data_IF_456085961205
#
_entry.id   IF_456085961205
#
_cell.length_a   1.000
_cell.length_b   1.000
_cell.length_c   1.000
_cell.angle_alpha   90.00
_cell.angle_beta   90.00
_cell.angle_gamma   90.00
#
_symmetry.space_group_name_H-M   'P 1'
#
loop_
_entity.id
_entity.type
_entity.pdbx_description
1 polymer ?
#
# COMPACT_ATOMS: atom_id res chain seq x y z
N UNK A 1 -8.99 0.28 -16.63
CA UNK A 1 -8.64 0.19 -15.18
C UNK A 1 -7.41 -0.41 -14.61
N UNK A 2 -7.18 -1.67 -15.26
CA UNK A 2 -6.59 -2.33 -14.48
C UNK A 2 -6.67 -2.81 -12.95
N UNK A 3 -7.63 -2.51 -12.36
CA UNK A 3 -8.01 -2.55 -11.03
C UNK A 3 -9.60 -3.74 -10.95
N UNK A 4 -9.40 -4.18 -9.78
CA UNK A 4 -10.57 -4.86 -9.71
C UNK A 4 -10.65 -4.73 -7.79
N UNK A 5 -11.83 -4.45 -7.89
CA UNK A 5 -12.63 -4.93 -6.52
C UNK A 5 -13.15 -6.28 -6.12
N UNK A 6 -12.46 -6.22 -4.98
CA UNK A 6 -13.49 -7.48 -4.19
C UNK A 6 -14.03 -7.29 -3.09
N UNK A 7 -15.43 -7.89 -2.72
CA UNK A 7 -16.82 -7.47 -1.71
C UNK A 7 -16.79 -9.02 -1.13
N UNK A 8 -17.26 -8.83 0.01
CA UNK A 8 -17.64 -10.21 1.02
C UNK A 8 -16.45 -11.02 0.91
N UNK A 9 -15.08 -10.73 1.45
CA UNK A 9 -13.56 -10.86 2.01
C UNK A 9 -14.41 -11.01 3.97
N UNK A 10 -13.90 -12.57 4.03
CA UNK A 10 -14.12 -12.99 5.36
C UNK A 10 -13.50 -12.15 6.20
N UNK A 11 -14.17 -11.64 7.18
CA UNK A 11 -13.00 -10.80 8.31
C UNK A 11 -12.66 -9.43 7.88
N UNK A 12 -12.34 -9.08 6.56
CA UNK A 12 -11.20 -7.93 5.93
C UNK A 12 -12.28 -5.91 6.56
N UNK A 13 -13.12 -6.14 6.77
CA UNK A 13 -13.79 -5.12 6.92
C UNK A 13 -13.30 -4.70 8.44
N UNK A 14 -13.48 -5.78 9.26
CA UNK A 14 -13.41 -5.77 11.03
C UNK A 14 -11.62 -5.51 10.93
N UNK A 15 -10.99 -6.05 10.01
CA UNK A 15 -9.82 -5.84 10.16
C UNK A 15 -9.57 -4.65 9.70
N UNK A 16 -9.98 -3.81 8.55
CA UNK A 16 -9.44 -2.43 8.21
C UNK A 16 -10.18 -1.97 9.30
N UNK A 17 -11.31 -1.90 10.24
CA UNK A 17 -11.36 -1.06 10.99
C UNK A 17 -10.54 -0.82 12.58
N UNK A 18 -10.01 -2.36 12.23
CA UNK A 18 -8.93 -1.80 13.68
C UNK A 18 -7.68 -1.56 13.31
N UNK A 19 -7.16 -1.80 12.05
CA UNK A 19 -5.54 -1.49 11.73
C UNK A 19 -5.70 -0.07 11.64
N UNK A 20 -6.80 0.34 10.80
CA UNK A 20 -6.37 1.91 9.49
C UNK A 20 -6.69 3.14 10.79
N UNK A 21 -7.25 3.33 11.76
CA UNK A 21 -7.22 4.37 12.52
C UNK A 21 -5.86 4.62 13.07
N UNK A 22 -5.07 3.37 13.48
CA UNK A 22 -3.49 2.73 14.17
C UNK A 22 -2.95 3.61 13.59
N UNK A 23 -3.17 4.23 12.17
CA UNK A 23 -1.90 4.80 11.30
C UNK A 23 -1.93 6.32 12.25
N UNK A 24 -3.19 6.62 12.50
CA UNK A 24 -2.98 8.20 13.58
C UNK A 24 -1.89 7.94 14.64
N UNK A 25 -2.10 7.27 15.35
CA UNK A 25 -1.50 7.26 16.83
C UNK A 25 0.12 6.74 16.33
N UNK A 26 0.35 6.06 15.59
CA UNK A 26 1.63 5.42 15.07
C UNK A 26 2.26 6.89 14.39
N UNK A 27 2.16 7.54 13.42
CA UNK A 27 2.67 9.12 13.15
C UNK A 27 2.31 9.99 13.90
N UNK A 28 1.97 10.29 15.07
CA UNK A 28 2.15 10.92 16.21
C UNK A 28 2.70 10.43 17.56
N UNK A 29 3.63 9.23 17.48
CA UNK A 29 4.60 8.97 18.09
C UNK A 29 5.53 9.66 18.20
N UNK A 30 6.31 9.99 19.61
CA UNK A 30 7.42 10.88 19.65
C UNK A 30 8.20 10.09 18.73
N UNK A 31 9.04 11.31 18.26
CA UNK A 31 10.31 11.38 17.45
C UNK A 31 11.24 10.41 17.84
N UNK A 32 11.47 10.19 19.05
CA UNK A 32 12.20 8.67 19.50
C UNK A 32 12.15 7.45 19.36
N UNK A 33 10.60 7.71 19.34
CA UNK A 33 10.34 6.30 19.31
C UNK A 33 10.03 5.88 17.67
N UNK A 34 9.46 6.62 17.15
CA UNK A 34 9.74 6.66 15.42
C UNK A 34 11.31 6.49 14.84
N UNK A 35 11.82 7.28 15.36
CA UNK A 35 13.29 7.05 14.70
C UNK A 35 13.97 6.98 14.83
N UNK A 36 14.18 6.00 16.04
CA UNK A 36 15.09 5.30 16.71
C UNK A 36 14.74 3.76 17.11
N UNK A 37 13.57 3.51 17.31
CA UNK A 37 13.24 2.31 17.44
C UNK A 37 12.40 1.68 16.28
N UNK A 38 12.02 2.49 15.76
CA UNK A 38 10.66 2.47 14.52
C UNK A 38 11.28 2.02 12.95
N UNK A 39 12.54 2.89 12.84
CA UNK A 39 12.99 3.42 11.67
C UNK A 39 14.15 2.00 11.38
N UNK A 40 14.42 1.37 10.03
CA UNK A 40 15.81 0.65 9.65
C UNK A 40 16.25 1.03 8.89
N UNK A 41 17.54 2.27 8.84
CA UNK A 41 18.22 2.66 8.01
C UNK A 41 18.68 1.61 7.18
N UNK A 42 19.14 0.37 7.66
CA UNK A 42 20.18 -0.63 7.03
C UNK A 42 18.96 -1.28 5.70
N UNK A 43 18.23 -1.38 5.77
CA UNK A 43 16.90 -1.99 4.73
C UNK A 43 16.87 -0.71 3.62
N UNK A 44 17.55 0.64 3.77
CA UNK A 44 17.09 1.68 3.55
C UNK A 44 15.52 1.93 3.88
N UNK A 45 15.06 2.22 4.72
CA UNK A 45 13.89 2.34 5.44
C UNK A 45 12.85 1.37 4.76
N UNK A 46 13.09 0.05 4.54
CA UNK A 46 12.29 -0.66 3.93
C UNK A 46 11.54 -1.60 4.99
N UNK A 47 11.86 -1.45 6.16
CA UNK A 47 10.65 -1.59 7.61
C UNK A 47 10.65 -0.97 8.43
N UNK A 48 9.79 -0.80 9.09
CA UNK A 48 9.33 0.32 10.16
C UNK A 48 8.73 1.45 9.58
N UNK A 49 9.10 2.70 10.11
CA UNK A 49 9.12 4.15 9.82
C UNK A 49 9.70 4.53 8.86
N UNK A 50 9.18 5.20 7.88
CA UNK A 50 9.57 6.43 7.18
C UNK A 50 8.55 7.32 7.02
N UNK A 51 9.20 8.82 7.12
CA UNK A 51 9.10 9.59 6.69
C UNK A 51 9.99 11.16 6.24
N UNK A 52 10.03 11.85 5.26
CA UNK A 52 11.04 12.49 4.63
C UNK A 52 12.20 11.62 4.56
N UNK A 53 12.11 10.46 4.19
CA UNK A 53 13.40 9.78 3.56
C UNK A 53 13.02 9.20 1.95
N UNK A 54 11.25 9.50 1.38
CA UNK A 54 11.64 9.36 0.12
C UNK A 54 11.46 11.12 -0.53
N UNK A 55 11.85 10.51 -1.87
CA UNK A 55 12.08 11.83 -2.39
C UNK A 55 10.99 12.53 -3.31
N UNK A 56 10.40 13.78 -3.63
CA UNK A 56 9.42 13.82 -4.53
C UNK A 56 10.41 14.77 -5.54
N UNK A 57 11.01 14.48 -6.67
CA UNK A 57 11.63 14.61 -7.60
C UNK A 57 13.05 14.67 -6.85
N UNK A 58 13.66 16.17 -6.55
CA UNK A 58 14.60 16.22 -5.70
C UNK A 58 14.30 16.25 -4.14
N UNK A 59 13.15 17.22 -3.59
CA UNK A 59 13.37 17.55 -2.38
C UNK A 59 12.33 16.35 -1.87
N UNK A 60 12.83 16.24 -0.15
CA UNK A 60 12.55 14.77 0.67
C UNK A 60 10.72 15.07 0.99
N UNK A 61 9.69 14.35 0.53
CA UNK A 61 8.55 14.36 0.76
C UNK A 61 8.35 13.71 2.20
N UNK A 62 7.67 14.79 2.61
CA UNK A 62 7.35 15.38 3.80
C UNK A 62 5.67 15.38 4.08
N UNK A 63 5.11 15.06 3.04
CA UNK A 63 3.50 15.25 2.75
C UNK A 63 2.86 13.53 3.55
N UNK A 64 3.50 12.98 3.44
CA UNK A 64 3.44 11.70 3.99
C UNK A 64 4.13 10.83 4.74
N UNK A 65 3.70 9.70 5.67
CA UNK A 65 4.39 8.82 6.37
C UNK A 65 4.09 7.49 5.70
N UNK A 66 5.26 6.59 5.57
CA UNK A 66 4.94 5.05 5.66
C UNK A 66 5.87 4.16 6.55
N UNK A 67 4.46 3.39 7.20
CA UNK A 67 4.76 2.31 7.81
C UNK A 67 5.18 0.65 6.83
N UNK A 68 6.48 -0.04 6.85
CA UNK A 68 6.41 -1.29 6.02
C UNK A 68 6.76 -2.39 7.07
N UNK A 69 6.04 -3.42 6.70
CA UNK A 69 5.94 -4.59 7.38
C UNK A 69 5.48 -5.67 6.22
N UNK A 70 5.95 -6.84 6.86
CA UNK A 70 5.98 -8.09 6.54
C UNK A 70 4.84 -8.88 7.05
N UNK A 71 3.52 -8.92 6.57
CA UNK A 71 2.32 -9.34 6.84
C UNK A 71 2.50 -11.24 7.26
N UNK A 72 3.16 -11.47 6.85
CA UNK A 72 3.24 -13.03 6.06
C UNK A 72 4.43 -13.57 7.53
N UNK A 73 5.74 -12.86 8.04
CA UNK A 73 6.45 -13.37 8.38
C UNK A 73 7.26 -12.17 9.18
N UNK A 74 7.91 -12.03 10.51
CA UNK A 74 8.63 -11.36 10.94
C UNK A 74 10.23 -11.15 10.38
N UNK A 75 10.22 -12.56 10.12
CA UNK A 75 11.98 -12.37 9.89
C UNK A 75 11.98 -13.33 8.83
N UNK A 76 12.14 -12.79 7.64
CA UNK A 76 12.18 -13.26 5.71
C UNK A 76 13.38 -13.90 5.95
N UNK A 77 13.57 -14.91 5.05
CA UNK A 77 14.97 -15.32 4.33
C UNK A 77 15.73 -16.32 5.95
N UNK A 78 17.12 -16.45 5.18
CA UNK A 78 18.04 -16.84 6.23
C UNK A 78 18.87 -15.98 6.97
N UNK A 79 19.75 -15.83 7.93
CA UNK A 79 20.63 -14.77 8.73
C UNK A 79 21.57 -14.16 7.58
N UNK A 80 22.02 -15.52 6.76
CA UNK A 80 22.83 -15.21 5.92
C UNK A 80 22.26 -14.26 4.50
N UNK A 81 20.73 -14.29 4.34
CA UNK A 81 20.14 -13.85 3.26
C UNK A 81 20.13 -12.36 3.62
N UNK A 82 19.72 -11.99 4.99
CA UNK A 82 19.03 -10.68 5.08
C UNK A 82 20.81 -9.99 5.51
N UNK A 83 21.86 -10.68 5.82
CA UNK A 83 23.30 -9.60 6.44
C UNK A 83 23.43 -9.68 4.66
N UNK A 84 23.62 -10.08 3.71
CA UNK A 84 23.66 -10.10 2.07
C UNK A 84 22.52 -8.98 1.47
N UNK A 85 21.47 -9.10 2.01
CA UNK A 85 20.45 -8.19 1.05
C UNK A 85 19.47 -7.83 2.32
N UNK A 86 19.87 -6.89 3.23
CA UNK A 86 18.85 -6.47 4.11
C UNK A 86 17.93 -5.66 3.67
N UNK A 87 17.89 -4.79 2.03
CA UNK A 87 17.17 -3.83 1.78
C UNK A 87 15.51 -5.43 1.42
N UNK A 88 15.85 -6.21 0.95
CA UNK A 88 15.24 -7.40 0.37
C UNK A 88 14.93 -8.30 1.61
N UNK A 89 15.42 -8.39 2.69
CA UNK A 89 14.88 -9.22 3.77
C UNK A 89 14.83 -8.41 4.80
N UNK A 90 14.05 -7.14 5.22
CA UNK A 90 13.99 -6.47 6.21
C UNK A 90 13.14 -7.65 7.50
N UNK A 91 13.62 -7.44 8.73
CA UNK A 91 12.89 -8.02 9.96
C UNK A 91 11.83 -6.88 10.28
N UNK A 92 10.86 -7.28 10.59
CA UNK A 92 9.64 -6.21 11.26
C UNK A 92 10.19 -5.36 12.12
N UNK A 93 10.07 -4.20 12.31
CA UNK A 93 9.94 -3.42 13.72
C UNK A 93 8.49 -3.27 13.98
N UNK A 94 8.20 -3.22 15.19
CA UNK A 94 6.67 -2.91 15.80
C UNK A 94 7.39 -2.40 16.78
N UNK A 95 5.69 -1.36 16.62
CA UNK A 95 5.79 -0.29 17.88
C UNK A 95 5.14 -1.40 19.43
N UNK A 96 5.74 -0.77 20.40
CA UNK A 96 5.50 -1.76 21.52
C UNK A 96 3.98 -1.71 21.51
N UNK A 97 3.10 -2.62 22.63
CA UNK A 97 1.98 -3.11 23.22
C UNK A 97 1.72 -1.94 23.92
N UNK A 98 2.77 -0.45 24.68
CA UNK A 98 2.11 0.28 25.37
C UNK A 98 2.22 1.35 24.50
N UNK A 99 3.22 1.62 23.68
CA UNK A 99 3.17 2.64 22.46
C UNK A 99 1.16 2.74 21.52
N UNK A 100 1.35 0.79 20.76
CA UNK A 100 0.25 0.70 20.13
C UNK A 100 -0.27 -0.35 20.48
N UNK A 101 -1.52 -0.90 21.51
CA UNK A 101 -1.67 -2.13 21.79
C UNK A 101 -2.08 -2.86 20.91
N UNK A 102 -2.14 -3.99 20.48
CA UNK A 102 -2.53 -4.89 19.38
C UNK A 102 -2.37 -4.47 17.95
N UNK A 103 -1.44 -3.55 17.27
CA UNK A 103 -1.23 -3.06 16.31
C UNK A 103 -0.41 -4.42 15.69
N UNK A 104 0.86 -4.93 15.90
CA UNK A 104 1.08 -5.82 15.27
C UNK A 104 0.35 -7.15 14.75
N UNK A 105 -0.71 -7.63 15.64
CA UNK A 105 -2.01 -8.72 15.25
C UNK A 105 -2.77 -7.77 14.10
N UNK A 106 -3.33 -6.72 14.25
CA UNK A 106 -3.68 -5.97 13.45
C UNK A 106 -3.50 -5.72 12.35
N UNK A 107 -2.32 -5.08 11.99
CA UNK A 107 -1.25 -5.67 10.95
C UNK A 107 -1.23 -6.70 9.97
N UNK A 108 -0.86 -7.55 11.08
CA UNK A 108 -0.74 -9.50 10.32
C UNK A 108 -2.20 -9.81 9.64
N UNK A 109 -3.30 -9.35 10.70
CA UNK A 109 -4.44 -10.42 10.46
C UNK A 109 -5.31 -9.20 8.95
N UNK A 110 -5.12 -8.15 9.24
CA UNK A 110 -5.42 -7.50 7.71
C UNK A 110 -4.62 -7.89 6.37
N UNK A 111 -3.07 -7.71 6.91
CA UNK A 111 -2.45 -8.21 5.40
C UNK A 111 -2.14 -9.35 4.88
N UNK A 112 -2.60 -10.46 5.87
CA UNK A 112 -2.63 -12.05 5.68
C UNK A 112 -4.21 -12.27 5.08
N UNK A 113 -5.10 -11.48 5.30
CA UNK A 113 -6.35 -11.75 4.60
C UNK A 113 -6.11 -11.31 2.96
N UNK A 114 -5.36 -9.93 3.12
CA UNK A 114 -5.24 -9.78 1.37
C UNK A 114 -4.24 -10.11 0.97
N UNK A 115 -3.59 -10.70 1.24
CA UNK A 115 -2.46 -11.91 0.48
C UNK A 115 -3.13 -13.14 -0.03
N UNK A 116 -4.08 -13.53 0.92
CA UNK A 116 -4.48 -14.78 0.80
C UNK A 116 -5.57 -14.79 -0.46
N UNK A 117 -6.66 -13.47 -0.39
CA UNK A 117 -7.24 -12.93 -1.90
C UNK A 117 -6.79 -12.99 -3.03
N UNK A 118 -4.98 -11.95 -2.88
CA UNK A 118 -4.45 -11.32 -4.04
C UNK A 118 -4.02 -13.40 -4.43
N UNK A 119 -3.49 -14.23 -3.90
CA UNK A 119 -3.18 -15.58 -4.29
C UNK A 119 -4.21 -16.21 -4.94
N UNK A 120 -5.55 -16.42 -4.26
CA UNK A 120 -6.36 -16.79 -4.97
C UNK A 120 -7.03 -15.94 -6.18
N UNK A 121 -6.98 -14.57 -6.18
CA UNK A 121 -7.27 -13.58 -7.66
C UNK A 121 -5.78 -14.60 -8.55
N UNK A 122 -4.96 -14.56 -8.44
CA UNK A 122 -3.52 -14.99 -9.27
C UNK A 122 -4.33 -16.11 -9.83
N UNK A 123 -5.28 -17.59 -9.31
CA UNK A 123 -5.21 -18.72 -9.98
C UNK A 123 -6.09 -18.20 -11.03
N UNK A 124 -7.25 -16.92 -10.94
CA UNK A 124 -8.00 -16.68 -12.23
C UNK A 124 -7.26 -15.97 -13.49
N UNK A 125 -6.08 -15.23 -13.18
CA UNK A 125 -5.25 -14.65 -13.65
C UNK A 125 -4.56 -15.64 -14.77
N UNK A 126 -3.86 -17.02 -14.06
CA UNK A 126 -3.11 -18.21 -14.23
C UNK A 126 -4.04 -18.62 -15.30
N UNK A 127 -5.46 -18.54 -15.41
CA UNK A 127 -6.38 -19.40 -15.96
C UNK A 127 -6.85 -18.57 -17.24
N UNK A 128 -6.67 -17.41 -17.02
CA UNK A 128 -6.91 -16.25 -18.46
C UNK A 128 -5.58 -16.21 -18.88
N UNK A 129 -4.57 -16.50 -18.72
CA UNK A 129 -3.14 -16.47 -19.05
C UNK A 129 -2.88 -17.47 -19.98
N UNK A 130 -3.17 -18.89 -19.61
CA UNK A 130 -2.88 -20.02 -20.42
C UNK A 130 -3.70 -20.41 -21.58
N UNK A 131 -4.84 -19.93 -21.31
CA UNK A 131 -6.05 -19.79 -22.69
C UNK A 131 -5.25 -18.84 -23.58
N UNK A 132 -4.56 -18.01 -23.65
CA UNK A 132 -3.58 -16.99 -24.29
C UNK A 132 -2.53 -16.86 -24.90
N UNK A 133 -1.99 -17.49 -23.97
CA UNK A 133 -0.41 -17.57 -23.93
C UNK A 133 0.54 -18.87 -24.60
N UNK A 134 1.05 -18.90 -25.24
CA UNK A 134 1.43 -20.14 -25.98
C UNK A 134 2.57 -20.76 -24.51
N UNK A 135 2.52 -21.48 -23.54
CA UNK A 135 3.63 -22.65 -23.30
C UNK A 135 3.49 -22.02 -21.46
N UNK A 136 2.20 -21.00 -21.44
CA UNK A 136 2.46 -20.29 -19.86
C UNK A 136 2.28 -22.19 -18.92
N UNK A 137 2.82 -21.38 -17.93
CA UNK A 137 2.97 -22.42 -17.15
C UNK A 137 1.35 -22.49 -16.14
N UNK A 138 0.79 -23.34 -15.56
CA UNK A 138 -0.41 -23.53 -15.08
C UNK A 138 -0.01 -22.98 -13.20
N UNK A 139 -0.92 -22.09 -12.84
CA UNK A 139 -0.75 -22.01 -11.71
C UNK A 139 0.60 -20.95 -11.18
N UNK A 140 1.72 -20.53 -12.16
CA UNK A 140 2.87 -19.93 -12.36
C UNK A 140 2.63 -18.99 -11.23
N UNK A 141 1.71 -17.82 -11.27
CA UNK A 141 1.71 -16.71 -10.44
C UNK A 141 0.75 -17.14 -8.98
N UNK A 142 -0.21 -18.12 -9.07
CA UNK A 142 -0.79 -18.75 -7.54
C UNK A 142 0.39 -19.25 -6.85
N UNK A 143 1.57 -19.75 -7.40
CA UNK A 143 2.22 -20.38 -6.69
C UNK A 143 3.40 -20.11 -5.81
N UNK A 144 3.64 -18.58 -7.12
CA UNK A 144 4.57 -17.26 -6.96
C UNK A 144 3.70 -16.52 -5.62
N UNK A 145 1.96 -16.21 -5.52
CA UNK A 145 2.16 -15.44 -4.50
C UNK A 145 1.95 -16.83 -2.91
N UNK A 146 0.99 -17.51 -3.40
CA UNK A 146 0.96 -18.72 -2.32
C UNK A 146 2.71 -18.89 -1.66
N UNK A 147 3.61 -19.28 -2.13
CA UNK A 147 4.57 -19.79 -1.36
C UNK A 147 5.62 -18.21 -1.07
N UNK A 148 5.65 -16.93 -1.43
CA UNK A 148 6.09 -16.12 -0.75
C UNK A 148 6.14 -16.11 0.50
N UNK A 149 7.40 -15.85 1.25
CA UNK A 149 7.40 -15.52 2.38
C UNK A 149 7.80 -14.06 2.63
N UNK A 150 8.11 -13.30 0.97
CA UNK A 150 8.22 -11.62 1.06
C UNK A 150 6.67 -10.90 0.33
N UNK A 151 6.35 -10.46 1.15
CA UNK A 151 4.85 -10.11 1.21
C UNK A 151 5.15 -8.51 1.58
N UNK A 152 5.04 -7.41 1.03
CA UNK A 152 5.18 -5.67 1.72
C UNK A 152 3.77 -5.26 2.26
N UNK A 153 3.59 -5.18 3.21
CA UNK A 153 2.62 -3.94 3.53
C UNK A 153 3.52 -2.86 3.75
N UNK A 154 2.21 -1.69 3.45
CA UNK A 154 2.41 -0.31 3.67
C UNK A 154 1.53 0.39 4.10
N UNK A 155 1.63 0.80 5.26
CA UNK A 155 0.53 1.71 6.13
C UNK A 155 0.82 2.57 5.79
N UNK A 156 -0.40 3.93 4.99
CA UNK A 156 0.04 4.96 4.41
C UNK A 156 -0.29 6.25 5.53
N UNK A 157 0.33 7.32 5.86
CA UNK A 157 -0.68 8.20 6.50
C UNK A 157 -0.34 9.61 5.76
N UNK A 158 -1.04 10.59 5.40
CA UNK A 158 -1.08 11.55 4.51
C UNK A 158 -1.35 12.86 5.37
N UNK A 159 -0.53 13.36 6.15
CA UNK A 159 -0.29 14.68 6.84
C UNK A 159 -1.44 16.18 6.30
N UNK A 160 -1.81 16.87 6.21
CA UNK A 160 -2.64 17.97 6.18
C UNK A 160 -1.83 18.61 5.49
N UNK A 161 -2.02 18.89 4.12
CA UNK A 161 -1.13 20.28 3.35
C UNK A 161 -1.51 21.48 4.20
N UNK A 162 0.13 22.34 4.58
CA UNK A 162 -0.04 23.27 5.24
C UNK A 162 -0.67 23.94 4.07
N UNK A 163 -1.77 24.57 3.71
CA UNK A 163 -2.08 25.91 3.13
C UNK A 163 -1.07 27.25 3.24
N UNK A 164 0.16 26.92 2.29
CA UNK A 164 1.25 28.47 2.25
C UNK A 164 0.30 28.97 1.05
N UNK A 165 0.53 30.55 1.94
CA UNK A 165 0.06 31.66 1.27
C UNK A 165 0.67 31.72 -0.15
N UNK A 166 -0.20 31.35 -1.39
CA UNK A 166 0.13 31.51 -3.09
C UNK A 166 0.40 30.26 -3.39
N UNK A 167 0.38 29.31 -3.30
CA UNK A 167 0.57 27.98 -3.46
C UNK A 167 -1.29 27.37 -4.96
N UNK A 168 -1.60 28.91 -5.14
CA UNK A 168 -2.86 28.02 -5.61
C UNK A 168 -2.55 26.78 -7.03
N UNK A 169 -1.49 26.94 -7.79
CA UNK A 169 -0.83 26.17 -8.63
C UNK A 169 -0.17 24.96 -8.39
N UNK A 170 0.15 24.69 -7.16
CA UNK A 170 0.11 23.00 -6.43
C UNK A 170 -1.27 22.39 -6.24
N UNK A 171 -1.85 23.28 -5.68
CA UNK A 171 -3.10 22.45 -5.59
C UNK A 171 -4.21 22.30 -6.64
N UNK A 172 -3.49 22.30 -8.06
CA UNK A 172 -4.49 22.12 -9.01
C UNK A 172 -3.52 20.62 -10.07
N UNK A 173 -2.45 19.58 -9.33
CA UNK A 173 -1.88 18.71 -9.72
C UNK A 173 -2.56 17.89 -9.07
N UNK A 174 -2.95 16.94 -9.70
CA UNK A 174 -3.67 15.39 -9.32
C UNK A 174 -2.94 14.32 -8.91
N UNK A 175 -1.78 14.81 -8.54
CA UNK A 175 -0.49 13.62 -8.47
C UNK A 175 0.11 14.26 -7.16
N UNK A 176 -0.47 14.82 -6.41
CA UNK A 176 0.26 15.87 -5.27
C UNK A 176 0.06 14.92 -4.13
N UNK A 177 0.05 14.06 -3.79
CA UNK A 177 0.60 13.11 -2.63
C UNK A 177 1.18 11.48 -3.08
N UNK A 178 0.67 10.94 -4.35
CA UNK A 178 1.53 10.67 -4.90
C UNK A 178 1.56 10.52 -7.19
N UNK A 179 2.60 10.59 -6.89
CA UNK A 179 2.77 10.65 -8.39
C UNK A 179 2.63 9.62 -9.29
N UNK A 180 1.96 9.83 -10.58
CA UNK A 180 1.82 9.05 -11.48
C UNK A 180 2.85 7.91 -11.61
N UNK A 181 2.93 6.57 -11.02
CA UNK A 181 3.72 5.18 -11.56
C UNK A 181 2.88 4.26 -11.91
N UNK A 182 2.89 2.97 -12.13
CA UNK A 182 3.10 1.42 -12.19
C UNK A 182 4.06 1.21 -11.09
N UNK A 183 2.86 0.33 -10.39
CA UNK A 183 3.65 -0.73 -9.19
C UNK A 183 4.11 -1.65 -9.95
N UNK A 184 5.95 -1.88 -9.68
CA UNK A 184 6.98 -2.95 -10.17
C UNK A 184 6.34 -4.15 -9.69
N UNK A 185 5.73 -4.54 -8.88
CA UNK A 185 5.41 -5.95 -8.14
C UNK A 185 4.57 -7.39 -9.23
N UNK A 186 4.09 -7.74 -8.66
CA UNK A 186 3.33 -8.53 -8.83
C UNK A 186 1.59 -7.55 -8.82
N UNK A 187 1.30 -8.05 -7.88
CA UNK A 187 -0.38 -7.27 -7.17
C UNK A 187 -0.10 -6.54 -6.18
N UNK A 188 -1.18 -5.29 -6.32
CA UNK A 188 -0.95 -4.47 -5.17
C UNK A 188 -2.13 -4.92 -4.62
N UNK A 189 -2.79 -4.78 -3.78
CA UNK A 189 -3.87 -4.77 -2.98
C UNK A 189 -3.89 -3.38 -2.22
N UNK A 190 -5.27 -2.73 -2.14
CA UNK A 190 -5.31 -2.06 -1.26
C UNK A 190 -6.84 -1.98 -0.54
N UNK A 191 -6.41 -1.33 1.03
CA UNK A 191 -7.47 -1.37 1.85
C UNK A 191 -8.93 -0.35 1.69
N UNK A 192 -8.03 0.31 0.65
CA UNK A 192 -9.00 1.84 0.39
C UNK A 192 -8.60 2.54 1.71
N UNK A 193 -9.29 3.87 1.95
CA UNK A 193 -8.79 4.40 2.26
C UNK A 193 -9.79 5.24 3.92
N UNK A 194 -8.89 6.07 4.76
CA UNK A 194 -9.62 6.42 6.14
C UNK A 194 -9.44 7.89 6.36
N UNK A 195 -10.79 8.50 6.03
CA UNK A 195 -10.31 10.18 6.53
C UNK A 195 -10.87 10.36 7.77
N UNK A 196 -9.62 11.06 8.27
CA UNK A 196 -9.76 11.49 9.67
C UNK A 196 -9.33 12.75 10.08
N UNK A 197 -9.64 13.41 11.25
CA UNK A 197 -8.65 14.81 11.58
C UNK A 197 -7.52 14.82 12.43
N UNK A 198 -6.41 15.48 11.78
CA UNK A 198 -5.28 14.74 12.30
C UNK A 198 -4.97 15.37 13.73
N UNK A 199 -5.85 16.60 14.26
CA UNK A 199 -5.70 16.60 15.98
C UNK A 199 -6.47 15.69 16.86
N UNK A 200 -7.27 15.14 16.36
CA UNK A 200 -8.16 14.57 17.16
C UNK A 200 -8.02 13.35 17.15
N UNK A 201 -7.48 13.03 15.77
CA UNK A 201 -8.05 11.35 15.33
C UNK A 201 -8.99 10.69 15.02
N UNK A 202 -10.19 11.52 14.89
CA UNK A 202 -11.56 11.15 14.93
C UNK A 202 -11.73 11.23 13.51
N UNK A 203 -12.18 10.03 13.26
CA UNK A 203 -13.08 9.96 11.71
C UNK A 203 -13.66 10.72 11.52
N UNK A 204 -13.38 11.57 9.90
CA UNK A 204 -13.94 12.62 8.84
C UNK A 204 -15.91 12.04 8.50
N UNK A 205 -16.94 12.79 8.68
CA UNK A 205 -17.80 12.59 8.07
C UNK A 205 -17.72 12.59 6.77
N UNK A 206 -18.28 12.33 5.92
CA UNK A 206 -18.41 11.83 4.29
C UNK A 206 -18.70 13.41 3.65
N UNK A 207 -19.15 14.16 4.13
CA UNK A 207 -19.68 15.43 3.82
C UNK A 207 -18.54 16.79 3.99
N UNK A 208 -17.59 16.69 4.89
CA UNK A 208 -16.30 16.63 4.98
C UNK A 208 -15.10 16.60 4.49
N UNK A 209 -15.16 15.17 3.63
CA UNK A 209 -14.44 14.99 2.46
C UNK A 209 -14.19 15.77 1.30
N UNK A 210 -13.25 16.41 0.71
CA UNK A 210 -12.87 16.38 -0.26
C UNK A 210 -13.48 15.35 -1.65
N UNK A 211 -14.63 15.74 -2.52
CA UNK A 211 -15.06 14.30 -3.60
C UNK A 211 -14.04 14.14 -4.25
N UNK A 212 -12.80 14.91 -4.62
CA UNK A 212 -12.26 14.51 -5.81
C UNK A 212 -11.06 14.01 -4.95
N UNK A 213 -10.66 14.14 -3.32
CA UNK A 213 -9.62 13.25 -3.08
C UNK A 213 -9.76 12.04 -3.50
N UNK A 214 -8.47 11.28 -3.49
CA UNK A 214 -8.09 9.62 -3.42
C UNK A 214 -7.34 9.12 -4.58
N UNK A 215 -7.78 8.10 -5.14
CA UNK A 215 -7.21 7.14 -6.13
C UNK A 215 -7.28 7.91 -7.29
N UNK A 216 -6.70 7.84 -8.60
CA UNK A 216 -6.89 8.17 -9.85
C UNK A 216 -5.96 7.01 -10.99
N UNK A 217 -6.47 6.63 -11.91
CA UNK A 217 -6.18 5.34 -13.10
C UNK A 217 -6.31 5.77 -13.98
N UNK A 218 -5.14 5.68 -14.85
CA UNK A 218 -5.59 6.02 -16.28
C UNK A 218 -5.72 4.28 -17.05
N UNK A 219 -7.06 4.42 -17.77
CA UNK A 219 -7.35 3.60 -18.76
C UNK A 219 -6.69 3.19 -19.81
N UNK A 220 -7.30 3.06 -20.71
CA UNK A 220 -6.45 1.96 -21.80
C UNK A 220 -6.33 3.43 -23.04
N UNK A 221 -7.61 4.24 -23.21
CA UNK A 221 -7.53 4.95 -23.87
C UNK A 221 -6.81 6.05 -23.51
N UNK A 222 -6.14 6.21 -22.62
CA UNK A 222 -5.14 7.53 -21.62
C UNK A 222 -6.31 8.26 -20.88
N UNK A 223 -7.93 8.12 -20.51
CA UNK A 223 -8.15 9.20 -19.13
C UNK A 223 -7.69 8.83 -18.30
N UNK A 224 -7.81 9.48 -17.46
CA UNK A 224 -7.58 9.07 -16.09
C UNK A 224 -9.03 9.71 -15.27
N UNK A 225 -9.01 8.43 -14.48
CA UNK A 225 -10.78 8.01 -13.74
C UNK A 225 -10.36 7.91 -12.96
N UNK A 226 -11.46 8.99 -11.56
CA UNK A 226 -11.48 8.88 -10.15
C UNK A 226 -12.09 7.37 -9.83
N UNK A 227 -11.37 6.80 -8.63
CA UNK A 227 -11.65 5.37 -8.39
C UNK A 227 -12.30 5.21 -6.94
N UNK A 228 -13.43 5.79 -6.89
CA UNK A 228 -14.15 5.33 -5.39
C UNK A 228 -14.24 3.70 -5.10
N UNK A 229 -13.27 3.41 -4.18
CA UNK A 229 -13.60 2.12 -3.50
C UNK A 229 -14.29 2.07 -2.72
N UNK A 230 -15.32 1.18 -2.38
CA UNK A 230 -16.59 1.09 -1.66
C UNK A 230 -15.78 0.37 -0.09
N UNK A 231 -16.72 1.21 0.93
CA UNK A 231 -15.96 0.65 2.27
C UNK A 231 -15.99 -0.84 2.59
N UNK A 232 -16.91 -1.76 2.35
CA UNK A 232 -17.03 -3.29 2.19
C UNK A 232 -15.44 -3.93 1.23
N UNK A 233 -15.36 -3.22 0.28
CA UNK A 233 -14.42 -3.93 -1.27
C UNK A 233 -12.53 -3.46 -0.76
N UNK A 234 -11.81 -4.89 -0.83
CA UNK A 234 -10.50 -4.47 -0.78
C UNK A 234 -10.15 -4.50 -2.81
N UNK A 235 -9.39 -3.63 -2.99
CA UNK A 235 -9.22 -3.25 -4.58
C UNK A 235 -7.33 -4.22 -4.68
N UNK A 236 -7.33 -4.37 -6.08
CA UNK A 236 -6.57 -5.43 -6.22
C UNK A 236 -5.83 -4.40 -7.63
N UNK A 237 -4.88 -4.14 -7.83
CA UNK A 237 -4.23 -3.61 -9.15
C UNK A 237 -3.37 -4.77 -9.73
N UNK A 238 -2.69 -4.54 -10.87
CA UNK A 238 -2.12 -5.30 -11.86
C UNK A 238 -0.89 -4.44 -11.68
N UNK A 239 0.39 -5.40 -11.24
CA UNK A 239 1.79 -4.55 -11.17
C UNK A 239 2.78 -5.30 -12.63
N UNK A 240 3.64 -4.51 -13.05
CA UNK A 240 4.45 -4.61 -13.89
C UNK A 240 5.25 -6.28 -14.20
N UNK A 241 5.25 -6.79 -13.08
CA UNK A 241 5.89 -8.48 -13.21
C UNK A 241 5.06 -9.47 -13.91
N UNK A 242 3.48 -8.75 -13.35
CA UNK A 242 2.21 -9.87 -13.37
C UNK A 242 2.13 -9.21 -15.31
N UNK A 243 2.37 -8.60 -15.49
CA UNK A 243 2.12 -8.01 -16.97
C UNK A 243 2.86 -8.53 -17.73
N UNK A 244 4.61 -8.47 -17.45
CA UNK A 244 5.57 -9.78 -18.26
C UNK A 244 4.92 -11.04 -18.18
N UNK A 245 5.02 -11.41 -17.34
CA UNK A 245 4.76 -12.93 -17.02
C UNK A 245 3.59 -13.30 -17.77
N UNK A 246 2.49 -12.56 -18.09
CA UNK A 246 1.23 -12.92 -18.71
C UNK A 246 1.12 -12.40 -19.65
N UNK A 247 2.29 -11.83 -20.65
CA UNK A 247 2.77 -11.77 -22.26
C UNK A 247 1.69 -10.45 -22.53
N UNK A 248 1.35 -9.58 -21.75
CA UNK A 248 0.71 -8.71 -21.55
C UNK A 248 -0.90 -8.88 -21.82
N UNK A 249 -1.36 -10.26 -21.23
CA UNK A 249 -2.79 -10.50 -21.40
C UNK A 249 -4.12 -9.73 -20.35
N UNK A 250 -2.66 -9.42 -19.10
CA UNK A 250 -3.20 -8.45 -18.20
C UNK A 250 -2.15 -7.50 -18.30
N UNK A 251 -2.54 -5.87 -17.77
CA UNK A 251 -1.43 -4.86 -18.06
C UNK A 251 -1.36 -4.00 -17.10
N UNK A 252 -0.33 -3.50 -16.33
CA UNK A 252 -0.11 -3.05 -15.10
C UNK A 252 -0.81 -1.29 -15.27
N UNK A 253 -1.27 -0.59 -15.04
CA UNK A 253 -2.08 0.21 -15.38
C UNK A 253 -1.38 1.74 -14.39
N UNK A 254 -0.97 3.30 -15.00
CA UNK A 254 -0.57 4.31 -14.54
C UNK A 254 -1.90 4.92 -13.66
N UNK A 255 -1.67 5.08 -12.08
CA UNK A 255 -1.80 5.71 -10.97
C UNK A 255 -1.56 6.40 -10.50
N UNK A 256 -2.08 7.72 -9.58
CA UNK A 256 -1.59 8.75 -8.84
C UNK A 256 -2.65 8.64 -7.62
N UNK A 257 -2.08 9.14 -6.61
CA UNK A 257 -3.40 9.55 -5.36
C UNK A 257 -3.13 11.42 -5.46
N UNK A 258 -4.63 11.87 -5.20
CA UNK A 258 -4.86 13.02 -5.15
C UNK A 258 -5.25 13.66 -3.45
N UNK A 259 -4.54 14.77 -2.58
CA UNK A 259 -4.75 15.04 -1.90
C UNK A 259 -5.90 15.85 -1.67
N UNK A 260 -6.75 15.96 -0.30
CA UNK A 260 -8.42 16.58 -0.41
C UNK A 260 -7.53 18.33 -0.32
N UNK A 261 -8.27 19.15 -0.96
CA UNK A 261 -8.31 20.59 -0.79
C UNK A 261 -8.78 21.38 0.34
#
# INVERSE_FOLDING_TARGET
LGLIAIRNVPGFVKAKEALLPQAHTLAHLPSSVLEEQLSDPMSFYNAGWSHGKEKLGDEPDFSKASYYFNPITDTPGTAVEREQYPASYPCNKWPTEQDIPHFKDNAKILGCIMHQVVALLAKHIDALAEKKVKGYQTDLLYNAMKDTEKAKGRLLYYFPLETKDGDEQMGEQIDNWIGWHNDSGFLTSLAGDLYINDETGERLDQSAIDPEAGLYVTDRSGESIHVGIPEDCMAVQIGECVQILTGGVVVATPHCVRGPR
#
